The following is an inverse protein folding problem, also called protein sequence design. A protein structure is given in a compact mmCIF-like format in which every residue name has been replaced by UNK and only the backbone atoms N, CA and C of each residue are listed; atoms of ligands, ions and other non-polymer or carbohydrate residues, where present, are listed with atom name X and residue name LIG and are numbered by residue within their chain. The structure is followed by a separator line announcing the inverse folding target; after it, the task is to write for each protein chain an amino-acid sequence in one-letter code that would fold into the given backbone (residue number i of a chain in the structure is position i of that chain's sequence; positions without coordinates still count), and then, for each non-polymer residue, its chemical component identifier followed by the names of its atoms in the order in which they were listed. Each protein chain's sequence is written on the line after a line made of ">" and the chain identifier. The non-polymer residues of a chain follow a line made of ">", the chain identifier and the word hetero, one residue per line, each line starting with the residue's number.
data_IF_371217796442
#
_entry.id   IF_371217796442
#
_cell.length_a   1.000
_cell.length_b   1.000
_cell.length_c   1.000
_cell.angle_alpha   90.00
_cell.angle_beta   90.00
_cell.angle_gamma   90.00
#
_symmetry.space_group_name_H-M   'P 1'
#
loop_
_entity.id
_entity.type
_entity.pdbx_description
1 polymer ?
#
# COMPACT_ATOMS: atom_id res chain seq x y z
N UNK A 1 14.16 -18.61 -10.20
CA UNK A 1 13.45 -18.70 -11.25
C UNK A 1 12.73 -19.53 -12.04
N UNK A 2 11.96 -20.11 -12.20
CA UNK A 2 11.88 -20.84 -13.59
C UNK A 2 12.04 -20.54 -14.65
N UNK A 3 12.92 -21.87 -15.75
CA UNK A 3 13.48 -20.83 -16.87
C UNK A 3 12.38 -20.20 -18.07
N UNK A 4 10.82 -21.03 -17.94
CA UNK A 4 9.71 -20.23 -18.16
C UNK A 4 10.05 -18.69 -17.98
N UNK A 5 9.48 -18.54 -17.16
CA UNK A 5 9.77 -17.02 -16.44
C UNK A 5 11.18 -16.34 -16.93
N UNK A 6 12.15 -16.92 -16.72
CA UNK A 6 13.38 -16.26 -17.04
C UNK A 6 13.63 -15.56 -18.45
N UNK A 7 12.94 -16.21 -19.42
CA UNK A 7 12.99 -15.61 -20.87
C UNK A 7 12.50 -13.67 -21.19
N UNK A 8 11.69 -13.36 -19.90
CA UNK A 8 11.34 -11.80 -19.78
C UNK A 8 12.49 -11.33 -19.11
N UNK A 9 13.81 -11.89 -18.57
CA UNK A 9 14.08 -11.21 -17.13
C UNK A 9 15.69 -10.95 -18.10
N UNK A 10 16.13 -11.73 -18.99
CA UNK A 10 17.55 -10.96 -19.44
C UNK A 10 17.83 -9.75 -19.92
N UNK A 11 16.85 -9.25 -20.29
CA UNK A 11 16.98 -7.72 -20.83
C UNK A 11 16.82 -6.30 -19.96
N UNK A 12 16.17 -6.96 -18.27
CA UNK A 12 15.61 -5.87 -17.23
C UNK A 12 16.96 -5.76 -16.43
N UNK A 13 17.21 -7.04 -15.64
CA UNK A 13 18.50 -6.92 -15.23
C UNK A 13 19.88 -7.56 -15.44
N UNK A 14 20.55 -6.55 -16.07
CA UNK A 14 21.51 -6.84 -17.33
C UNK A 14 22.90 -6.98 -15.86
N UNK A 15 23.14 -6.62 -14.66
CA UNK A 15 23.86 -7.07 -13.56
C UNK A 15 24.00 -8.23 -12.43
N UNK A 16 22.41 -9.06 -13.34
CA UNK A 16 22.49 -10.48 -12.03
C UNK A 16 22.44 -11.82 -12.89
N UNK A 17 23.53 -12.38 -12.30
CA UNK A 17 23.72 -13.84 -12.57
C UNK A 17 22.15 -14.48 -12.29
N UNK A 18 21.36 -14.94 -13.26
CA UNK A 18 20.29 -15.96 -13.52
C UNK A 18 20.38 -17.23 -13.06
N UNK A 19 20.48 -17.93 -12.00
CA UNK A 19 19.68 -19.01 -11.69
C UNK A 19 18.66 -19.84 -11.91
N UNK A 20 18.50 -20.94 -12.80
CA UNK A 20 16.92 -21.18 -13.05
C UNK A 20 16.92 -23.07 -12.99
N UNK A 21 15.56 -23.15 -12.52
CA UNK A 21 15.65 -24.38 -12.50
C UNK A 21 14.14 -25.15 -13.87
N UNK A 22 14.50 -25.97 -14.35
CA UNK A 22 13.10 -26.69 -15.38
C UNK A 22 11.78 -26.50 -14.63
N UNK A 23 10.78 -26.46 -15.44
CA UNK A 23 9.39 -26.81 -14.99
C UNK A 23 8.98 -27.40 -16.23
N UNK A 24 7.35 -28.19 -16.15
CA UNK A 24 6.91 -29.02 -17.01
C UNK A 24 6.10 -28.19 -18.16
N UNK A 25 6.79 -26.94 -18.66
CA UNK A 25 6.41 -26.35 -19.48
C UNK A 25 7.80 -26.48 -20.91
N UNK A 26 7.19 -27.12 -21.58
CA UNK A 26 8.21 -27.02 -22.73
C UNK A 26 8.36 -25.68 -23.15
N UNK A 27 9.30 -25.27 -23.38
CA UNK A 27 9.53 -23.99 -24.55
C UNK A 27 9.95 -24.94 -25.78
N UNK A 28 9.16 -25.10 -26.68
CA UNK A 28 9.58 -25.13 -28.38
C UNK A 28 10.52 -24.14 -28.86
N UNK A 29 11.14 -24.91 -29.84
CA UNK A 29 12.36 -23.71 -30.45
C UNK A 29 12.19 -24.26 -32.06
N UNK A 30 11.54 -23.74 -32.25
CA UNK A 30 10.92 -24.37 -33.73
C UNK A 30 11.82 -23.58 -34.88
N UNK A 31 13.12 -22.80 -34.72
CA UNK A 31 13.94 -22.31 -35.15
C UNK A 31 15.61 -22.82 -34.83
N UNK A 32 15.73 -23.81 -34.16
CA UNK A 32 17.04 -24.20 -33.56
C UNK A 32 17.87 -23.41 -33.10
N UNK A 33 17.25 -22.06 -32.11
CA UNK A 33 18.09 -20.71 -31.53
C UNK A 33 18.98 -21.77 -30.82
N UNK A 34 18.61 -22.55 -29.91
CA UNK A 34 19.25 -23.06 -28.23
C UNK A 34 19.57 -24.39 -28.23
N UNK A 35 20.90 -24.87 -27.86
CA UNK A 35 21.88 -25.87 -27.71
C UNK A 35 20.27 -27.16 -27.08
N UNK A 36 19.95 -28.22 -27.73
CA UNK A 36 18.95 -29.01 -27.34
C UNK A 36 19.94 -30.37 -26.65
N UNK A 37 20.92 -29.58 -25.39
CA UNK A 37 20.82 -30.88 -24.69
C UNK A 37 20.23 -30.25 -23.38
N UNK A 38 20.01 -29.65 -22.97
CA UNK A 38 19.20 -29.11 -22.04
C UNK A 38 17.92 -29.94 -21.58
N UNK A 39 17.44 -30.79 -22.29
CA UNK A 39 16.09 -32.07 -22.41
C UNK A 39 16.16 -33.04 -21.34
N UNK A 40 16.78 -32.89 -21.09
CA UNK A 40 17.15 -34.25 -19.65
C UNK A 40 16.90 -33.94 -18.16
N UNK A 41 16.56 -32.57 -17.76
CA UNK A 41 16.52 -32.34 -16.52
C UNK A 41 14.92 -33.24 -15.86
N UNK A 42 15.36 -33.19 -14.75
CA UNK A 42 14.74 -34.12 -13.72
C UNK A 42 13.60 -32.49 -13.79
N UNK A 43 12.09 -33.11 -13.84
CA UNK A 43 11.28 -32.18 -13.77
C UNK A 43 10.07 -32.25 -12.49
N UNK A 44 10.18 -30.87 -11.10
CA UNK A 44 8.97 -30.87 -10.12
C UNK A 44 7.94 -31.21 -10.68
N UNK A 45 7.08 -31.81 -9.67
CA UNK A 45 5.51 -32.23 -9.86
C UNK A 45 4.56 -30.89 -9.72
N UNK A 46 5.47 -29.62 -9.03
CA UNK A 46 5.26 -28.42 -8.31
C UNK A 46 6.38 -27.72 -7.87
N UNK A 47 5.63 -26.36 -7.42
CA UNK A 47 7.14 -25.60 -7.04
C UNK A 47 8.49 -26.31 -6.24
N UNK A 48 9.51 -26.53 -6.48
CA UNK A 48 10.28 -27.02 -6.06
C UNK A 48 10.79 -26.34 -4.94
N UNK A 49 10.40 -26.06 -3.89
CA UNK A 49 10.42 -24.98 -2.85
C UNK A 49 12.36 -25.62 -2.07
N UNK A 50 12.15 -26.92 -2.22
CA UNK A 50 13.71 -27.79 -1.79
C UNK A 50 14.90 -26.95 -2.67
N UNK A 51 14.57 -27.47 -4.17
CA UNK A 51 15.56 -26.97 -5.09
C UNK A 51 15.56 -25.70 -5.16
N UNK A 52 15.03 -24.49 -5.05
CA UNK A 52 14.58 -23.31 -4.54
C UNK A 52 15.61 -22.57 -3.54
N UNK A 53 15.78 -23.68 -2.43
CA UNK A 53 16.58 -23.26 -1.33
C UNK A 53 18.00 -23.96 -1.55
N UNK A 54 17.88 -25.32 -2.39
CA UNK A 54 19.21 -25.68 -2.54
C UNK A 54 20.24 -24.49 -3.43
N UNK A 55 19.40 -23.94 -4.45
CA UNK A 55 20.25 -22.89 -5.52
C UNK A 55 20.39 -21.78 -4.19
N UNK A 56 19.98 -21.07 -3.33
CA UNK A 56 20.21 -20.12 -2.45
C UNK A 56 21.31 -20.67 -1.69
N UNK A 57 21.20 -21.95 -1.29
CA UNK A 57 22.50 -22.68 -0.46
C UNK A 57 24.04 -22.64 -1.29
N UNK A 58 23.49 -22.57 -2.69
CA UNK A 58 24.97 -23.03 -3.52
C UNK A 58 25.36 -21.34 -3.82
N UNK A 59 24.34 -20.34 -4.26
CA UNK A 59 24.81 -18.98 -3.94
C UNK A 59 24.95 -18.52 -2.24
N UNK A 60 25.30 -18.75 -1.44
CA UNK A 60 26.06 -18.49 -0.18
C UNK A 60 27.20 -19.17 0.68
N UNK A 61 27.17 -20.09 -0.70
CA UNK A 61 28.40 -20.96 -0.51
C UNK A 61 29.31 -20.28 -1.55
N UNK A 62 28.96 -19.78 -2.63
CA UNK A 62 29.88 -19.03 -3.74
C UNK A 62 29.80 -17.75 -3.33
N UNK A 63 29.41 -17.23 -2.28
CA UNK A 63 29.50 -15.99 -1.78
C UNK A 63 30.21 -16.00 -0.29
N UNK A 64 30.89 -17.69 -0.21
CA UNK A 64 31.69 -18.18 1.25
C UNK A 64 31.11 -17.27 2.80
N UNK A 65 29.85 -17.72 2.43
CA UNK A 65 29.15 -16.90 3.69
C UNK A 65 28.45 -17.80 4.93
N UNK A 66 27.87 -18.51 4.31
CA UNK A 66 27.33 -20.13 5.24
C UNK A 66 27.79 -20.57 6.70
N UNK A 67 29.45 -19.92 6.60
CA UNK A 67 29.43 -20.26 8.12
C UNK A 67 29.47 -18.56 8.94
N UNK A 68 28.64 -17.90 8.83
CA UNK A 68 28.62 -16.59 9.29
C UNK A 68 26.96 -16.25 9.57
N UNK A 69 26.86 -15.33 9.96
CA UNK A 69 26.03 -14.74 10.64
C UNK A 69 24.95 -14.40 9.54
N UNK A 70 23.60 -14.88 9.13
CA UNK A 70 22.80 -14.16 7.56
C UNK A 70 21.54 -13.96 8.50
N UNK A 71 21.54 -12.14 7.48
CA UNK A 71 20.46 -11.35 8.22
C UNK A 71 19.13 -11.85 6.77
N UNK A 72 18.19 -12.16 7.49
CA UNK A 72 17.19 -12.14 6.48
C UNK A 72 15.51 -11.49 7.05
N UNK A 73 14.99 -11.26 6.13
CA UNK A 73 13.14 -10.98 6.58
C UNK A 73 12.44 -11.36 6.90
N UNK A 74 12.13 -11.42 8.18
CA UNK A 74 11.15 -12.37 8.70
C UNK A 74 9.87 -11.82 8.51
N UNK A 75 9.78 -10.63 8.59
CA UNK A 75 8.13 -9.86 8.82
C UNK A 75 7.65 -10.73 7.56
N UNK A 76 8.18 -10.59 6.32
CA UNK A 76 7.24 -11.58 4.85
C UNK A 76 7.92 -12.54 4.58
N UNK A 77 8.67 -13.41 5.25
CA UNK A 77 8.91 -14.81 4.73
C UNK A 77 7.74 -15.75 5.40
N UNK A 78 7.05 -16.64 4.83
CA UNK A 78 6.16 -17.57 5.36
C UNK A 78 6.80 -18.79 6.18
N UNK A 79 5.95 -18.64 7.96
CA UNK A 79 6.84 -20.21 8.28
C UNK A 79 6.67 -21.66 7.14
N UNK A 80 6.00 -21.43 6.42
CA UNK A 80 6.41 -22.24 5.55
C UNK A 80 7.75 -22.81 4.62
N UNK A 81 8.04 -21.10 4.46
CA UNK A 81 9.23 -20.98 3.55
C UNK A 81 10.63 -21.22 4.39
N UNK A 82 10.49 -20.45 5.65
CA UNK A 82 11.58 -20.53 6.92
C UNK A 82 11.58 -22.14 6.97
N UNK A 83 9.99 -23.01 7.55
CA UNK A 83 11.04 -24.66 7.62
C UNK A 83 11.28 -25.37 6.44
N UNK A 84 11.40 -25.06 5.52
CA UNK A 84 12.31 -25.61 4.29
C UNK A 84 13.70 -24.63 4.04
N UNK A 85 14.46 -23.76 4.51
CA UNK A 85 15.23 -23.00 4.64
C UNK A 85 15.84 -24.07 5.93
N UNK A 86 15.72 -24.15 6.96
CA UNK A 86 15.86 -24.94 7.99
C UNK A 86 16.46 -26.49 8.03
N UNK A 87 15.45 -26.82 7.11
CA UNK A 87 16.09 -28.35 6.61
C UNK A 87 16.31 -28.50 5.53
N UNK A 88 16.95 -28.04 4.59
CA UNK A 88 17.88 -27.77 3.59
C UNK A 88 19.47 -27.30 4.32
N UNK A 89 19.36 -26.17 5.50
CA UNK A 89 20.27 -25.35 5.38
C UNK A 89 20.52 -25.45 7.19
N UNK A 90 20.13 -26.79 7.83
CA UNK A 90 20.08 -27.00 9.32
C UNK A 90 21.45 -25.84 10.13
N UNK A 91 22.53 -25.75 9.73
CA UNK A 91 23.80 -25.22 10.35
C UNK A 91 24.08 -23.45 10.01
N UNK A 92 23.12 -23.54 9.36
CA UNK A 92 23.35 -21.74 8.69
C UNK A 92 22.41 -20.76 10.36
N UNK A 93 23.14 -19.66 10.67
CA UNK A 93 22.61 -18.73 11.71
C UNK A 93 22.06 -18.03 10.95
N UNK A 94 20.59 -17.73 10.77
CA UNK A 94 19.65 -16.96 9.90
C UNK A 94 19.41 -16.12 10.98
N UNK A 95 19.35 -14.68 11.21
CA UNK A 95 18.89 -13.75 11.89
C UNK A 95 18.07 -13.10 11.38
N UNK A 96 16.67 -12.45 12.01
CA UNK A 96 16.06 -11.51 11.91
C UNK A 96 16.94 -9.93 11.77
N UNK A 97 16.41 -9.76 10.74
CA UNK A 97 16.78 -8.42 10.29
C UNK A 97 15.45 -7.64 9.91
N UNK A 98 14.53 -7.52 9.95
CA UNK A 98 13.67 -7.09 9.62
C UNK A 98 13.53 -5.65 9.80
N UNK A 99 13.93 -5.22 10.97
CA UNK A 99 13.88 -3.64 11.94
C UNK A 99 15.02 -2.64 10.42
N UNK A 100 15.84 -3.35 10.08
CA UNK A 100 17.25 -2.36 9.34
C UNK A 100 16.06 -2.58 7.89
N UNK A 101 15.60 -3.95 7.49
CA UNK A 101 14.47 -3.35 5.96
C UNK A 101 13.57 -2.34 6.16
N UNK A 102 12.74 -2.15 7.48
CA UNK A 102 12.22 -1.24 7.72
C UNK A 102 12.73 0.31 7.68
N UNK A 103 13.88 0.18 7.99
CA UNK A 103 14.53 2.04 8.24
C UNK A 103 15.45 2.16 6.82
N UNK A 104 15.69 1.34 5.93
CA UNK A 104 16.12 1.53 4.56
C UNK A 104 15.17 2.33 3.92
N UNK A 105 13.94 1.58 3.78
CA UNK A 105 12.87 2.16 3.57
C UNK A 105 11.84 3.53 3.85
N UNK A 106 11.97 3.88 5.10
CA UNK A 106 11.20 5.01 5.89
C UNK A 106 12.09 6.31 4.85
N UNK A 107 13.31 6.31 4.33
CA UNK A 107 13.67 7.63 3.27
C UNK A 107 13.56 7.09 2.46
N UNK A 108 12.93 7.68 1.26
CA UNK A 108 12.97 7.73 -0.03
C UNK A 108 13.73 8.12 -1.14
N UNK A 109 13.79 7.20 -1.72
CA UNK A 109 14.64 8.09 -2.97
C UNK A 109 14.67 8.86 -3.99
N UNK A 110 14.70 9.89 -4.59
CA UNK A 110 14.49 10.27 -5.23
C UNK A 110 13.57 9.52 -6.24
N UNK A 111 13.47 8.40 -7.02
CA UNK A 111 13.45 7.59 -7.73
C UNK A 111 12.21 7.40 -7.09
N UNK A 112 12.39 6.38 -5.86
CA UNK A 112 10.98 6.11 -5.18
C UNK A 112 9.82 7.42 -5.15
N UNK A 113 10.17 8.52 -4.71
CA UNK A 113 9.34 9.34 -4.53
C UNK A 113 8.80 9.67 -5.99
N UNK A 114 9.24 9.43 -7.16
CA UNK A 114 8.54 9.68 -8.53
C UNK A 114 7.38 8.66 -8.76
N UNK A 115 7.84 7.27 -7.78
CA UNK A 115 6.61 6.51 -8.63
C UNK A 115 5.59 6.56 -7.39
N UNK A 116 6.00 6.50 -6.14
CA UNK A 116 4.53 6.96 -5.00
C UNK A 116 4.20 8.46 -5.33
N UNK A 117 4.43 9.43 -6.56
CA UNK A 117 3.79 10.66 -6.60
C UNK A 117 3.03 9.79 -7.79
N UNK A 118 3.57 9.33 -9.16
CA UNK A 118 3.11 8.89 -10.23
C UNK A 118 1.73 7.90 -9.89
N UNK A 119 1.31 6.82 -8.04
CA UNK A 119 0.96 6.30 -7.62
C UNK A 119 -0.47 7.31 -7.21
N UNK A 120 0.01 8.07 -6.76
CA UNK A 120 -0.65 9.13 -6.20
C UNK A 120 -1.70 10.02 -7.44
N UNK A 121 -1.09 9.90 -8.00
CA UNK A 121 -1.75 10.94 -9.36
C UNK A 121 -3.13 9.92 -10.25
N UNK A 122 -2.70 8.59 -10.49
CA UNK A 122 -3.11 7.76 -10.54
C UNK A 122 -4.29 7.47 -9.63
N UNK A 123 -4.25 6.87 -8.53
CA UNK A 123 -5.04 7.10 -7.73
C UNK A 123 -6.60 8.23 -7.83
N UNK A 124 -6.16 9.46 -7.33
CA UNK A 124 -6.67 10.75 -7.72
C UNK A 124 -7.69 10.41 -9.03
N UNK A 125 -7.07 10.37 -9.84
CA UNK A 125 -7.97 10.33 -11.37
C UNK A 125 -9.06 9.21 -10.70
N UNK A 126 -8.44 7.67 -10.19
CA UNK A 126 -9.55 7.07 -10.37
C UNK A 126 -10.36 7.61 -9.50
N UNK A 127 -10.31 7.92 -8.44
CA UNK A 127 -11.51 8.33 -7.44
C UNK A 127 -12.17 9.48 -8.35
N UNK A 128 -11.55 10.41 -9.22
CA UNK A 128 -12.07 11.54 -9.80
C UNK A 128 -13.13 11.14 -11.00
N UNK A 129 -13.04 9.66 -11.81
CA UNK A 129 -13.41 9.60 -12.53
C UNK A 129 -14.50 8.67 -12.02
N UNK A 130 -14.54 7.91 -10.61
CA UNK A 130 -15.81 7.37 -10.18
C UNK A 130 -16.11 8.06 -9.70
N UNK A 131 -16.19 8.96 -9.39
CA UNK A 131 -17.08 10.13 -8.20
C UNK A 131 -18.07 10.98 -9.38
N UNK A 132 -18.03 10.57 -10.92
CA UNK A 132 -19.02 11.34 -11.27
C UNK A 132 -20.21 10.62 -11.75
N UNK A 133 -20.15 8.97 -11.21
CA UNK A 133 -20.78 8.03 -10.99
C UNK A 133 -21.80 8.53 -9.83
N UNK A 134 -21.59 9.19 -8.87
CA UNK A 134 -22.36 9.37 -7.50
C UNK A 134 -23.50 10.40 -7.72
N UNK A 135 -24.67 9.48 -7.70
CA UNK A 135 -25.88 10.14 -7.87
C UNK A 135 -26.85 8.84 -6.68
N UNK A 136 -28.04 9.29 -6.62
CA UNK A 136 -29.32 8.30 -5.85
C UNK A 136 -29.13 7.70 -7.03
N UNK A 137 -29.46 5.83 -6.09
CA UNK A 137 -29.67 4.50 -6.66
C UNK A 137 -27.71 4.32 -7.07
N UNK A 138 -26.81 4.96 -6.71
CA UNK A 138 -25.14 3.90 -7.00
C UNK A 138 -25.32 3.28 -6.06
N UNK A 139 -24.22 2.60 -6.26
CA UNK A 139 -23.89 1.78 -5.57
C UNK A 139 -22.30 1.52 -5.22
N UNK A 140 -21.89 1.01 -4.48
CA UNK A 140 -20.45 0.89 -3.86
C UNK A 140 -20.03 -0.42 -4.93
N UNK A 141 -20.65 -1.27 -5.78
CA UNK A 141 -20.26 -1.88 -6.84
C UNK A 141 -19.52 -1.33 -8.36
N UNK A 142 -20.74 -0.77 -8.72
CA UNK A 142 -20.96 0.49 -9.86
C UNK A 142 -19.18 1.55 -9.52
N UNK A 143 -19.11 1.98 -8.67
CA UNK A 143 -18.50 2.94 -8.00
C UNK A 143 -17.17 2.09 -8.35
N UNK A 144 -16.77 1.20 -7.59
CA UNK A 144 -15.31 0.06 -8.00
C UNK A 144 -15.53 0.05 -9.22
N UNK A 145 -16.02 -0.66 -10.25
CA UNK A 145 -15.87 -0.93 -11.17
C UNK A 145 -15.28 0.35 -11.84
N UNK A 146 -16.08 1.74 -11.88
CA UNK A 146 -15.53 2.82 -12.06
C UNK A 146 -14.15 2.75 -11.83
N UNK A 147 -13.95 2.97 -10.47
CA UNK A 147 -12.86 2.60 -10.57
C UNK A 147 -11.59 2.25 -10.66
N UNK A 148 -11.90 0.76 -10.93
CA UNK A 148 -10.93 -0.30 -11.57
C UNK A 148 -10.35 0.28 -12.89
N UNK A 149 -11.66 0.81 -13.41
CA UNK A 149 -11.87 0.66 -15.29
C UNK A 149 -10.79 1.79 -15.44
N UNK A 150 -10.80 2.78 -14.45
CA UNK A 150 -10.20 3.98 -14.69
C UNK A 150 -8.70 3.75 -14.24
N UNK A 151 -8.13 3.20 -13.26
CA UNK A 151 -7.11 3.36 -13.05
C UNK A 151 -6.40 3.00 -13.96
N UNK A 152 -7.13 1.39 -14.44
CA UNK A 152 -6.41 -0.04 -15.22
C UNK A 152 -5.94 1.08 -16.88
N UNK A 153 -6.99 1.90 -16.79
CA UNK A 153 -6.41 2.37 -18.42
C UNK A 153 -4.95 3.45 -18.06
N UNK A 154 -4.31 3.16 -17.25
CA UNK A 154 -3.12 3.79 -17.08
C UNK A 154 -1.99 2.72 -17.32
N UNK A 155 -1.14 2.31 -18.26
CA UNK A 155 -0.36 1.52 -18.25
C UNK A 155 0.81 1.47 -17.50
N UNK A 156 1.02 2.22 -16.43
CA UNK A 156 1.83 2.65 -15.55
C UNK A 156 1.57 1.57 -13.99
N UNK A 157 0.38 1.57 -14.03
CA UNK A 157 -0.50 1.00 -13.17
C UNK A 157 -0.75 -0.76 -13.71
N UNK A 158 -0.33 -1.66 -12.86
CA UNK A 158 -0.92 -3.33 -13.19
C UNK A 158 -1.88 -3.87 -12.40
N UNK A 159 -2.48 -2.99 -11.38
CA UNK A 159 -3.16 -3.13 -10.04
C UNK A 159 -3.42 -2.11 -9.51
N UNK A 160 -5.07 -2.32 -9.36
CA UNK A 160 -5.19 -1.77 -7.71
C UNK A 160 -4.94 -2.50 -6.66
N UNK A 161 -4.24 -1.66 -6.07
CA UNK A 161 -3.40 -2.29 -4.46
C UNK A 161 -4.60 -2.59 -3.69
N UNK A 162 -5.74 -1.88 -3.66
CA UNK A 162 -6.97 -1.56 -2.71
C UNK A 162 -8.19 -0.84 -3.26
N UNK A 163 -9.27 -0.67 -2.77
CA UNK A 163 -10.43 0.11 -3.32
C UNK A 163 -11.83 -0.35 -1.89
N UNK A 164 -11.43 0.25 -1.12
CA UNK A 164 -12.20 0.34 0.33
C UNK A 164 -13.27 1.22 0.17
N UNK A 165 -13.99 1.01 -0.94
CA UNK A 165 -15.74 1.75 -1.06
C UNK A 165 -16.80 1.52 -0.49
N UNK A 166 -17.21 2.51 0.17
CA UNK A 166 -18.63 2.53 0.48
C UNK A 166 -19.77 3.32 0.33
N UNK A 167 -21.09 3.45 0.97
CA UNK A 167 -21.66 3.66 0.51
C UNK A 167 -23.06 3.68 1.88
N UNK A 168 -23.65 4.52 2.14
CA UNK A 168 -24.47 4.80 3.28
C UNK A 168 -23.70 4.33 4.61
N UNK A 169 -25.06 3.84 5.00
CA UNK A 169 -24.38 3.31 6.55
C UNK A 169 -23.27 2.05 6.43
N UNK A 170 -23.23 1.44 5.28
CA UNK A 170 -21.81 0.77 5.41
C UNK A 170 -20.15 1.39 5.73
N UNK A 171 -19.98 1.11 6.78
CA UNK A 171 -18.64 1.48 7.66
C UNK A 171 -17.30 0.84 7.07
N UNK A 172 -17.72 -0.34 6.76
CA UNK A 172 -16.34 -1.70 6.92
C UNK A 172 -15.96 -1.68 5.73
N UNK A 173 -14.29 -1.48 6.48
CA UNK A 173 -13.35 -1.89 5.22
C UNK A 173 -12.96 -2.87 4.25
N UNK A 174 -14.62 -3.26 3.48
CA UNK A 174 -14.06 -4.19 3.01
C UNK A 174 -13.65 -4.42 1.41
N UNK A 175 -13.39 -4.82 0.57
CA UNK A 175 -12.96 -4.84 -0.61
C UNK A 175 -14.04 -5.52 -1.72
N UNK A 176 -14.58 -6.08 -0.85
CA UNK A 176 -15.92 -6.63 -1.48
C UNK A 176 -16.97 -5.90 -1.72
N UNK A 177 -17.62 -4.98 -2.76
CA UNK A 177 -18.57 -3.86 -3.20
C UNK A 177 -19.78 -4.37 -2.65
N UNK A 178 -20.85 -4.12 -2.40
CA UNK A 178 -22.15 -3.86 -2.18
C UNK A 178 -23.11 -3.63 -3.26
N UNK A 179 -24.33 -4.30 -3.89
CA UNK A 179 -25.41 -3.43 -4.40
C UNK A 179 -26.51 -2.77 -3.38
N UNK A 180 -25.94 -2.56 -2.72
CA UNK A 180 -26.65 -1.31 -1.60
C UNK A 180 -27.28 -0.11 -2.05
N UNK A 181 -28.23 0.42 -2.60
CA UNK A 181 -28.55 1.49 -3.45
C UNK A 181 -28.21 3.25 -2.50
N UNK A 182 -27.43 4.07 -2.68
CA UNK A 182 -27.88 4.97 -2.18
C UNK A 182 -28.52 5.88 -2.06
N UNK A 183 -29.08 6.71 -0.85
CA UNK A 183 -30.17 7.49 -0.85
C UNK A 183 -29.56 9.11 -1.17
N UNK A 184 -30.51 10.02 -1.13
CA UNK A 184 -29.96 11.07 -0.40
C UNK A 184 -29.93 11.30 1.20
N UNK A 185 -28.56 11.94 1.21
CA UNK A 185 -27.89 12.02 2.79
C UNK A 185 -26.91 10.98 2.61
N UNK A 186 -26.36 10.29 1.69
CA UNK A 186 -26.13 9.15 2.07
C UNK A 186 -24.19 9.69 1.58
N UNK A 187 -23.55 8.93 2.76
CA UNK A 187 -22.11 9.12 2.42
C UNK A 187 -21.40 7.79 1.67
N UNK A 188 -20.51 8.64 0.72
CA UNK A 188 -19.95 7.62 -0.42
C UNK A 188 -18.23 7.92 0.10
N UNK A 189 -17.33 7.22 0.47
CA UNK A 189 -16.27 7.03 1.24
C UNK A 189 -15.28 6.16 -0.03
N UNK A 190 -14.14 7.09 -0.58
CA UNK A 190 -13.35 6.47 -1.34
C UNK A 190 -12.05 5.95 -0.80
N UNK A 191 -11.73 5.25 -0.06
CA UNK A 191 -10.19 4.73 0.06
C UNK A 191 -9.09 3.74 -0.37
N UNK A 192 -8.61 4.52 -1.49
CA UNK A 192 -7.99 3.92 -2.26
C UNK A 192 -6.86 3.93 -2.84
N UNK A 193 -6.20 3.20 -3.25
CA UNK A 193 -4.73 3.04 -4.01
C UNK A 193 -4.49 2.24 -4.82
N UNK A 194 -3.15 2.50 -5.83
CA UNK A 194 -2.35 1.83 -7.19
C UNK A 194 -1.10 1.27 -6.52
N UNK A 195 -0.73 0.51 -7.34
CA UNK A 195 1.20 0.45 -7.47
C UNK A 195 1.68 0.92 -8.86
N UNK A 196 2.53 1.68 -8.93
CA UNK A 196 3.26 2.21 -9.64
C UNK A 196 4.78 1.68 -9.26
N UNK A 197 5.70 0.53 -10.39
CA UNK A 197 6.70 -0.56 -10.15
C UNK A 197 6.54 -0.92 -9.06
N UNK A 198 5.54 -1.17 -7.80
CA UNK A 198 5.41 -1.88 -6.71
C UNK A 198 5.31 -0.97 -5.58
N UNK A 199 5.28 0.46 -6.12
CA UNK A 199 5.16 1.44 -4.97
C UNK A 199 3.95 2.30 -5.14
N UNK A 200 3.26 2.03 -3.91
CA UNK A 200 1.60 2.51 -3.74
C UNK A 200 1.62 3.18 -3.12
N UNK A 201 0.65 4.44 -3.46
CA UNK A 201 -0.18 5.61 -2.95
C UNK A 201 -1.59 4.67 -2.02
N UNK A 202 -1.88 5.53 -0.69
CA UNK A 202 -3.12 5.50 0.46
C UNK A 202 -4.22 7.04 0.08
N UNK A 203 -5.03 6.55 -0.60
CA UNK A 203 -5.63 8.56 -0.45
C UNK A 203 -7.09 7.72 -0.05
N UNK A 204 -7.94 8.30 0.78
CA UNK A 204 -9.19 8.91 1.34
C UNK A 204 -9.66 10.44 0.72
N UNK A 205 -11.19 10.38 0.18
CA UNK A 205 -11.77 11.29 -0.06
C UNK A 205 -13.20 11.16 0.43
N UNK A 206 -13.90 11.40 1.27
CA UNK A 206 -16.02 11.36 1.13
C UNK A 206 -16.32 12.09 0.70
N UNK A 207 -17.90 12.24 -0.33
CA UNK A 207 -18.29 12.67 -1.25
C UNK A 207 -19.85 12.21 -0.05
N UNK A 208 -21.17 12.62 -0.34
CA UNK A 208 -22.20 13.11 -0.23
C UNK A 208 -23.46 12.76 -1.36
N UNK A 209 -24.32 11.96 -1.54
CA UNK A 209 -25.29 11.87 -2.14
C UNK A 209 -26.12 13.18 -2.04
N UNK A 210 -26.83 14.08 -2.89
CA UNK A 210 -27.48 15.27 -2.52
C UNK A 210 -26.88 16.01 -1.23
N UNK A 211 -28.32 16.54 -0.33
CA UNK A 211 -27.72 17.45 0.66
C UNK A 211 -26.92 17.07 2.20
N UNK A 212 -26.21 17.11 2.47
CA UNK A 212 -25.69 16.16 3.84
C UNK A 212 -26.26 16.19 4.49
N UNK A 213 -26.73 15.44 5.70
CA UNK A 213 -27.33 15.76 6.98
C UNK A 213 -26.44 17.04 8.07
N UNK A 214 -27.46 17.48 8.48
CA UNK A 214 -26.84 18.60 9.50
C UNK A 214 -25.41 17.63 10.61
N UNK A 215 -26.06 16.66 10.74
CA UNK A 215 -25.24 15.72 11.97
C UNK A 215 -24.19 15.58 10.52
N UNK A 216 -23.63 14.82 9.85
CA UNK A 216 -23.05 14.61 8.96
C UNK A 216 -22.13 15.72 8.51
N UNK A 217 -22.43 17.02 8.25
CA UNK A 217 -21.57 18.00 8.44
C UNK A 217 -21.00 18.37 9.39
N UNK A 218 -21.78 18.71 10.96
CA UNK A 218 -20.79 18.71 12.21
C UNK A 218 -19.78 17.43 12.27
N UNK A 219 -19.75 16.41 12.03
CA UNK A 219 -19.03 15.21 12.10
C UNK A 219 -17.78 15.09 11.29
N UNK A 220 -18.05 15.68 10.01
CA UNK A 220 -17.15 16.17 9.02
C UNK A 220 -16.36 17.50 8.71
N UNK A 221 -16.84 18.10 9.53
CA UNK A 221 -15.92 19.41 10.44
C UNK A 221 -15.24 18.92 11.39
N UNK A 222 -15.82 18.55 12.11
CA UNK A 222 -14.68 17.98 13.29
C UNK A 222 -13.43 17.14 12.96
N UNK A 223 -13.87 16.44 12.12
CA UNK A 223 -12.84 15.63 11.43
C UNK A 223 -11.73 16.37 10.53
N UNK A 224 -12.34 17.63 9.70
CA UNK A 224 -11.39 18.21 8.59
C UNK A 224 -10.84 19.02 10.20
N UNK A 225 -11.21 20.01 11.06
CA UNK A 225 -10.47 20.16 12.11
C UNK A 225 -9.52 19.93 12.42
N UNK A 226 -9.77 18.56 13.06
CA UNK A 226 -8.30 17.72 13.43
C UNK A 226 -7.43 17.39 12.06
N UNK A 227 -7.55 16.95 10.96
CA UNK A 227 -6.82 16.99 9.67
C UNK A 227 -5.85 18.00 9.59
N UNK A 228 -6.72 19.29 9.36
CA UNK A 228 -5.98 20.61 9.31
C UNK A 228 -5.10 20.99 10.55
N UNK A 229 -5.09 20.33 11.77
CA UNK A 229 -4.90 20.73 12.69
C UNK A 229 -3.26 19.79 12.75
N UNK A 230 -3.51 18.14 12.46
CA UNK A 230 -2.35 17.47 11.93
C UNK A 230 -1.70 17.83 11.12
N UNK A 231 -2.20 18.25 9.83
CA UNK A 231 -0.84 18.99 8.75
C UNK A 231 0.11 19.95 9.42
N UNK A 232 -0.67 21.36 10.19
CA UNK A 232 0.25 21.92 10.89
C UNK A 232 1.17 21.98 11.25
N UNK A 233 0.62 20.68 12.23
CA UNK A 233 2.39 20.65 13.06
C UNK A 233 3.46 19.64 12.35
N UNK A 234 3.03 19.09 11.32
CA UNK A 234 3.64 18.01 10.73
C UNK A 234 4.98 18.90 10.09
N UNK A 235 6.16 18.38 10.19
CA UNK A 235 7.57 19.03 9.76
C UNK A 235 8.87 18.71 10.62
N UNK A 236 9.58 18.63 9.67
CA UNK A 236 10.89 17.92 10.23
C UNK A 236 11.61 18.03 11.95
N UNK A 237 11.85 17.01 12.16
CA UNK A 237 12.20 17.20 13.69
C UNK A 237 10.72 17.44 14.67
N UNK A 238 9.92 17.29 14.28
CA UNK A 238 8.46 16.82 15.21
C UNK A 238 8.38 15.70 15.55
N UNK A 239 8.22 15.36 16.81
CA UNK A 239 8.13 13.99 16.93
C UNK A 239 6.29 13.40 16.79
N UNK A 240 6.45 12.14 16.28
CA UNK A 240 5.16 12.18 15.76
C UNK A 240 4.11 11.63 16.51
N UNK A 241 4.53 11.62 18.18
CA UNK A 241 3.75 11.08 19.03
C UNK A 241 2.71 12.49 19.48
N UNK A 242 3.80 13.52 19.74
CA UNK A 242 3.38 14.84 19.66
C UNK A 242 2.23 15.57 18.42
N UNK A 243 2.30 14.84 17.13
CA UNK A 243 1.33 15.16 16.74
C UNK A 243 0.22 14.72 16.82
N UNK A 244 0.49 13.14 16.81
CA UNK A 244 -0.98 11.97 17.05
C UNK A 244 -1.69 12.51 18.70
N UNK A 245 -1.03 12.90 19.58
CA UNK A 245 -1.81 13.18 20.62
C UNK A 245 -1.83 14.32 20.78
N UNK A 246 -1.81 15.45 20.11
CA UNK A 246 -2.37 16.70 20.46
C UNK A 246 -3.56 16.52 18.92
N UNK A 247 -3.86 16.22 17.92
CA UNK A 247 -4.51 15.87 17.11
C UNK A 247 -5.75 15.33 17.80
N UNK A 248 -5.54 13.94 18.50
CA UNK A 248 -6.69 13.27 18.94
C UNK A 248 -7.68 13.90 20.22
N UNK A 249 -6.69 14.98 20.91
CA UNK A 249 -7.32 15.87 21.75
C UNK A 249 -8.22 17.37 21.00
N UNK A 250 -7.66 17.65 19.70
CA UNK A 250 -8.29 18.58 19.55
C UNK A 250 -10.09 18.06 18.37
N UNK A 251 -9.31 17.25 18.09
CA UNK A 251 -11.29 16.13 17.55
C UNK A 251 -11.85 16.25 18.36
N UNK A 252 -11.25 15.77 19.99
CA UNK A 252 -12.06 15.23 20.99
C UNK A 252 -12.65 16.77 21.66
N UNK A 253 -11.88 17.27 21.62
CA UNK A 253 -12.80 18.37 22.22
C UNK A 253 -13.40 19.32 21.35
N UNK A 254 -13.60 19.42 19.91
CA UNK A 254 -13.86 20.24 18.78
C UNK A 254 -15.43 19.53 18.67
N UNK A 255 -15.39 18.27 19.02
CA UNK A 255 -17.13 17.14 19.03
C UNK A 255 -17.53 15.85 18.95
N UNK A 256 -16.23 15.41 19.34
CA UNK A 256 -16.18 14.20 18.88
C UNK A 256 -15.45 13.30 19.81
N UNK A 257 -15.98 13.46 21.67
CA UNK A 257 -15.25 13.45 22.30
C UNK A 257 -14.98 11.73 22.67
N UNK A 258 -15.35 10.73 21.93
CA UNK A 258 -15.06 9.12 21.98
C UNK A 258 -14.26 8.91 20.51
N UNK A 259 -13.73 9.90 20.16
CA UNK A 259 -12.79 9.57 18.86
C UNK A 259 -11.36 8.69 19.25
N UNK A 260 -11.32 7.85 19.20
CA UNK A 260 -10.39 6.89 19.55
C UNK A 260 -9.47 6.18 18.13
N UNK A 261 -8.62 6.16 18.11
CA UNK A 261 -7.47 5.85 16.39
C UNK A 261 -6.13 4.65 17.09
N UNK A 262 -5.58 3.90 16.59
CA UNK A 262 -4.54 3.37 16.64
C UNK A 262 -3.27 4.30 16.52
N UNK A 263 -3.32 4.84 15.37
CA UNK A 263 -2.71 6.12 14.67
C UNK A 263 -3.47 6.88 13.62
N UNK A 264 -2.94 7.70 13.52
CA UNK A 264 -3.25 9.30 12.11
C UNK A 264 -2.68 8.84 11.15
N UNK A 265 -1.70 8.40 10.52
CA UNK A 265 -0.76 7.80 9.69
C UNK A 265 0.47 6.65 9.44
N UNK A 266 0.67 6.30 8.22
CA UNK A 266 1.56 5.72 8.32
C UNK A 266 2.81 5.71 7.05
N UNK A 267 3.65 5.01 7.08
CA UNK A 267 4.93 5.15 5.51
C UNK A 267 4.01 4.82 4.41
N UNK A 268 4.22 5.17 3.28
CA UNK A 268 4.16 4.34 2.03
C UNK A 268 5.32 3.81 1.30
N UNK A 269 5.63 3.46 0.76
CA UNK A 269 6.38 2.92 -0.14
C UNK A 269 6.08 1.31 -0.48
N UNK A 270 6.97 0.41 -0.90
CA UNK A 270 6.93 -1.02 -1.56
C UNK A 270 6.60 -1.99 -0.76
N UNK A 271 5.82 -1.52 0.38
CA UNK A 271 5.37 -2.87 1.23
C UNK A 271 4.66 -3.51 -0.01
N UNK A 272 3.86 -4.99 0.50
CA UNK A 272 3.17 -5.83 0.05
C UNK A 272 1.71 -5.35 1.32
N UNK A 273 1.82 -5.41 2.20
CA UNK A 273 0.73 -5.13 3.11
C UNK A 273 0.52 -3.57 2.87
N UNK A 274 -0.93 -2.83 3.59
CA UNK A 274 -1.44 -1.44 3.16
C UNK A 274 -0.04 -0.59 3.87
N UNK A 275 -0.16 -0.81 5.61
CA UNK A 275 0.76 0.13 6.11
C UNK A 275 1.94 -0.22 6.43
N UNK A 276 3.00 0.80 6.37
CA UNK A 276 4.61 0.41 6.93
C UNK A 276 4.72 1.54 8.19
N UNK A 277 6.05 1.58 8.02
CA UNK A 277 6.07 2.26 9.59
C UNK A 277 6.58 3.55 8.20
N UNK A 278 7.23 4.86 8.96
CA UNK A 278 7.01 4.85 10.46
C UNK A 278 5.29 4.99 10.80
N UNK A 279 4.95 5.04 11.98
CA UNK A 279 3.01 5.34 12.49
C UNK A 279 2.86 6.17 13.32
N UNK A 280 2.27 7.24 12.96
CA UNK A 280 1.85 8.60 13.61
C UNK A 280 1.03 7.97 14.65
N UNK A 281 1.41 7.51 16.09
CA UNK A 281 0.68 6.99 17.12
C UNK A 281 1.27 7.39 18.02
N UNK A 282 0.49 7.14 19.53
CA UNK A 282 0.77 7.35 20.91
C UNK A 282 2.20 6.44 21.17
N UNK A 283 2.40 5.29 20.27
CA UNK A 283 3.70 4.50 20.55
C UNK A 283 5.10 5.26 19.90
N UNK A 284 4.93 6.03 18.77
CA UNK A 284 5.99 6.32 17.97
C UNK A 284 6.93 7.12 18.87
N UNK A 285 8.08 6.58 18.47
CA UNK A 285 9.94 6.95 19.08
C UNK A 285 10.19 7.82 17.96
N UNK A 286 9.77 7.82 16.78
CA UNK A 286 10.49 8.78 16.00
C UNK A 286 9.89 9.76 15.73
N UNK A 287 11.16 11.11 14.86
CA UNK A 287 10.24 12.34 14.62
C UNK A 287 10.27 12.42 12.86
N UNK A 288 9.31 13.13 12.21
CA UNK A 288 9.12 13.33 10.76
C UNK A 288 11.03 13.72 10.77
N UNK A 289 10.84 13.15 9.55
CA UNK A 289 12.50 13.33 8.75
C UNK A 289 12.43 13.71 7.21
N UNK A 290 13.27 14.22 6.53
CA UNK A 290 12.89 14.38 5.07
C UNK A 290 13.12 13.43 4.46
N UNK A 291 12.67 13.23 3.19
CA UNK A 291 12.22 11.81 2.32
C UNK A 291 11.53 10.99 2.76
N UNK A 292 10.66 11.43 4.08
CA UNK A 292 9.44 10.21 4.48
C UNK A 292 8.34 10.71 3.80
N UNK A 293 7.63 9.51 3.14
CA UNK A 293 6.55 9.56 2.46
C UNK A 293 5.08 8.64 3.52
N UNK A 294 4.18 9.90 3.57
CA UNK A 294 3.10 9.63 4.61
C UNK A 294 1.81 9.35 3.91
N UNK A 295 0.69 8.87 4.38
CA UNK A 295 -0.48 8.79 4.19
C UNK A 295 -0.93 9.43 5.71
N UNK A 296 -0.99 10.64 5.63
CA UNK A 296 -1.87 11.24 7.13
C UNK A 296 -3.77 11.16 7.26
N UNK A 297 -3.85 10.64 7.96
CA UNK A 297 -5.44 10.18 7.88
C UNK A 297 -6.61 10.37 9.09
N UNK A 298 -7.39 10.88 9.28
CA UNK A 298 -8.56 11.10 10.19
C UNK A 298 -9.55 9.87 10.17
N UNK A 299 -9.94 8.94 9.53
CA UNK A 299 -11.02 8.38 9.43
C UNK A 299 -12.31 8.60 10.57
N UNK A 300 -13.61 8.66 10.20
CA UNK A 300 -14.44 8.26 11.31
C UNK A 300 -15.87 7.09 10.72
N UNK A 301 -16.08 6.09 12.14
CA UNK A 301 -16.80 5.26 11.85
C UNK A 301 -18.37 5.18 12.13
N UNK A 302 -19.20 5.64 11.61
CA UNK A 302 -20.61 5.76 12.76
C UNK A 302 -21.91 4.67 12.01
N UNK A 303 -22.40 4.16 13.27
CA UNK A 303 -23.27 3.40 12.90
C UNK A 303 -24.59 3.92 12.60
N UNK A 304 -25.41 3.73 11.26
CA UNK A 304 -26.51 4.30 10.42
C UNK A 304 -26.21 5.69 9.74
N UNK A 305 -24.59 5.95 9.93
CA UNK A 305 -23.79 6.94 9.17
C UNK A 305 -23.34 6.58 8.15
N UNK A 306 -22.49 5.55 8.46
CA UNK A 306 -21.52 4.92 7.28
C UNK A 306 -20.07 5.66 7.59
N UNK A 307 -18.95 5.73 6.94
CA UNK A 307 -17.72 6.28 7.36
C UNK A 307 -17.65 7.89 6.56
N UNK A 308 -16.46 8.14 7.29
CA UNK A 308 -16.41 9.37 6.86
C UNK A 308 -14.61 9.80 6.75
N UNK A 309 -13.66 9.90 5.62
CA UNK A 309 -12.23 9.33 6.09
C UNK A 309 -11.25 11.32 5.12
N UNK A 310 -10.69 11.56 5.49
CA UNK A 310 -9.79 12.78 5.07
C UNK A 310 -8.48 11.77 4.82
N UNK A 311 -7.75 11.60 3.90
CA UNK A 311 -6.19 11.11 3.83
C UNK A 311 -5.58 12.03 3.30
N UNK A 312 -4.64 12.63 3.04
CA UNK A 312 -3.54 12.54 2.32
C UNK A 312 -2.38 12.36 2.17
N UNK A 313 -1.55 11.56 1.22
CA UNK A 313 0.02 11.38 0.97
C UNK A 313 0.46 12.62 0.48
N UNK A 314 1.55 12.48 1.69
CA UNK A 314 2.61 13.81 1.71
C UNK A 314 4.29 13.32 1.82
N UNK A 315 5.27 14.26 1.10
CA UNK A 315 6.47 14.10 1.33
C UNK A 315 6.92 15.20 2.41
N UNK A 316 7.69 14.75 3.13
CA UNK A 316 8.04 15.38 4.29
C UNK A 316 9.48 15.75 3.18
N UNK A 317 9.80 17.58 3.55
CA UNK A 317 10.63 18.01 2.64
C UNK A 317 11.50 18.97 3.82
N UNK A 318 12.93 19.34 3.26
CA UNK A 318 13.61 20.15 4.25
C UNK A 318 12.62 21.32 4.68
N UNK A 319 11.97 22.08 3.73
CA UNK A 319 11.31 23.19 3.93
C UNK A 319 9.87 22.60 4.93
N UNK A 320 9.24 22.23 4.80
CA UNK A 320 8.17 20.90 5.78
C UNK A 320 7.49 20.51 4.63
N UNK A 321 6.17 20.16 4.39
CA UNK A 321 5.08 19.13 3.54
C UNK A 321 5.50 19.67 2.02
N UNK A 322 5.21 18.46 1.13
CA UNK A 322 4.58 18.75 0.16
C UNK A 322 3.79 17.57 -0.46
N UNK A 323 2.02 17.85 -1.00
CA UNK A 323 1.05 17.40 -1.15
C UNK A 323 1.49 16.58 -2.17
N UNK A 324 1.39 14.94 -2.69
CA UNK A 324 1.45 14.40 -3.41
C UNK A 324 0.18 13.95 -4.16
N UNK A 325 -0.90 13.85 -3.28
CA UNK A 325 -2.45 13.83 -3.24
C UNK A 325 -2.36 15.52 -3.26
N UNK A 326 -3.37 15.81 -4.67
CA UNK A 326 -4.36 17.25 -4.59
C UNK A 326 -5.55 17.20 -4.95
N UNK A 327 -6.70 16.45 -4.48
CA UNK A 327 -7.79 16.63 -4.06
C UNK A 327 -8.52 17.35 -3.70
N UNK A 328 -9.45 17.94 -3.40
CA UNK A 328 -9.94 18.94 -2.26
C UNK A 328 -10.39 17.96 -0.93
N UNK A 329 -10.52 18.72 0.06
CA UNK A 329 -10.91 18.01 1.18
C UNK A 329 -11.92 18.53 1.45
N UNK A 330 -13.11 18.95 0.88
CA UNK A 330 -14.55 19.86 0.95
C UNK A 330 -15.35 18.32 1.15
N UNK A 331 -16.26 18.32 1.69
CA UNK A 331 -17.58 17.54 1.35
C UNK A 331 -18.29 18.10 -0.03
N UNK A 332 -17.86 16.96 -0.77
CA UNK A 332 -18.75 17.55 -2.06
C UNK A 332 -19.82 16.70 -2.32
N UNK A 333 -21.04 17.21 -2.56
CA UNK A 333 -22.32 17.02 -2.80
C UNK A 333 -22.38 16.83 -4.14
N UNK A 334 -22.88 15.50 -4.82
CA UNK A 334 -23.32 14.65 -5.97
C UNK A 334 -25.30 14.80 -5.98
N UNK A 335 -25.80 15.43 -6.93
CA UNK A 335 -27.42 15.63 -7.43
C UNK A 335 -27.47 14.19 -8.01
#
# INVERSE_FOLDING_TARGET
>A
MNEFEAASLTLDMPNAELKTFPVWVDVDDPFNMRDSANNNKERPIGPPIESVCNILKDALNDARVLNKKIAIDLNIMSNGGKRVIDAVMPNVDFVDSSSIFNELRVIKSPWEIKRLRKSAEITEYGITEASKLIRVGCTSAELTAAYKAAVMSKSETHFSRFHLISVGADFSPKLIPSNTKACSGDLIKFDCGVDVDGYGADIARTFVVGEPPEITRKIYQTIRTGHEHMLSMVAPGVKMKDVFDSTMEVIKKSGLPNYNRGHLGHGNGVFLGLEESPFVSTHATESFTSGMVLSLETPYYGYNLGSIMIEDMILINKEGIEFLSKLPRDLVSFN
#
